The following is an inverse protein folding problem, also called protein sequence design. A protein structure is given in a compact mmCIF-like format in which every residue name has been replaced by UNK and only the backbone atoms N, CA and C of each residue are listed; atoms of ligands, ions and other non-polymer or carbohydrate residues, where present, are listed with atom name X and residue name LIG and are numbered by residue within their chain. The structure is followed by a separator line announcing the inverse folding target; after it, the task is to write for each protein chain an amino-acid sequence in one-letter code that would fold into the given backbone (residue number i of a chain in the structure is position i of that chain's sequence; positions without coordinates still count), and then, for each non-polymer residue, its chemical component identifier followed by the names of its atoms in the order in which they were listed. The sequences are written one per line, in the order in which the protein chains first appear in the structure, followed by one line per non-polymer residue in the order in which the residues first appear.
data_IF_382346083262
#
_entry.id   IF_382346083262
#
_cell.length_a   1.000
_cell.length_b   1.000
_cell.length_c   1.000
_cell.angle_alpha   90.00
_cell.angle_beta   90.00
_cell.angle_gamma   90.00
#
_symmetry.space_group_name_H-M   'P 1'
#
loop_
_entity.id
_entity.type
_entity.pdbx_description
1 polymer ?
#
# COMPACT_ATOMS: atom_id res chain seq x y z
N UNK A 1 -0.40 -11.71 81.99
CA UNK A 1 -1.76 -11.78 81.49
C UNK A 1 -1.97 -10.47 81.07
N UNK A 2 -2.89 -10.23 79.90
CA UNK A 2 -3.52 -9.06 78.88
C UNK A 2 -2.70 -8.42 77.98
N UNK A 3 -3.47 -7.93 76.98
CA UNK A 3 -4.76 -8.25 76.02
C UNK A 3 -4.26 -7.10 74.78
N UNK A 4 -4.73 -7.70 73.89
CA UNK A 4 -5.50 -7.06 72.55
C UNK A 4 -4.34 -6.64 71.71
N UNK A 5 -4.41 -7.02 70.55
CA UNK A 5 -4.81 -6.20 69.06
C UNK A 5 -5.22 -4.85 69.32
N UNK A 6 -4.06 -4.39 68.22
CA UNK A 6 -3.73 -3.02 68.04
C UNK A 6 -3.44 -3.11 66.44
N UNK A 7 -4.74 -3.45 65.42
CA UNK A 7 -4.52 -3.28 64.06
C UNK A 7 -3.90 -1.80 63.51
N UNK A 8 -2.92 -1.01 62.92
CA UNK A 8 -3.40 -0.33 62.07
C UNK A 8 -2.10 -0.40 60.69
N UNK A 9 -2.39 -1.01 59.65
CA UNK A 9 -1.53 -0.35 58.31
C UNK A 9 -1.06 0.16 58.53
N UNK A 10 0.53 0.12 58.48
CA UNK A 10 1.36 0.73 57.03
C UNK A 10 2.03 -0.48 56.65
N UNK A 11 1.46 -0.96 55.28
CA UNK A 11 2.65 -1.64 54.18
C UNK A 11 3.29 -0.44 53.50
N UNK A 12 4.62 -0.30 53.31
CA UNK A 12 5.50 0.65 52.63
C UNK A 12 5.95 -0.64 52.11
N UNK A 13 6.57 -0.94 51.31
CA UNK A 13 7.61 -0.59 50.05
C UNK A 13 7.76 -1.83 49.92
N UNK A 14 8.57 -1.73 48.59
CA UNK A 14 9.18 -2.45 47.63
C UNK A 14 8.38 -3.89 46.33
N UNK A 15 7.76 -3.54 45.38
CA UNK A 15 8.66 -2.67 44.76
C UNK A 15 9.51 -3.38 43.33
N UNK A 16 8.39 -4.63 42.72
CA UNK A 16 9.31 -4.95 41.82
C UNK A 16 8.41 -4.81 40.56
N UNK A 17 8.78 -4.11 40.03
CA UNK A 17 8.06 -3.57 38.35
C UNK A 17 8.47 -4.48 37.31
N UNK A 18 8.12 -5.88 37.19
CA UNK A 18 8.44 -6.89 36.14
C UNK A 18 8.01 -6.35 34.96
N UNK A 19 8.96 -5.42 34.24
CA UNK A 19 9.18 -5.23 32.54
C UNK A 19 9.02 -5.99 31.69
N UNK A 20 7.44 -6.10 31.23
CA UNK A 20 7.73 -7.30 30.52
C UNK A 20 8.29 -6.42 29.04
N UNK A 21 9.59 -7.15 28.54
CA UNK A 21 10.15 -6.40 27.45
C UNK A 21 9.48 -7.44 26.29
N UNK A 22 8.53 -6.18 25.20
CA UNK A 22 7.76 -6.65 24.29
C UNK A 22 9.29 -6.79 23.17
N UNK A 23 10.24 -7.32 23.19
CA UNK A 23 10.77 -7.39 22.01
C UNK A 23 9.96 -7.35 20.45
N UNK A 24 9.51 -5.43 20.04
CA UNK A 24 9.20 -5.51 18.84
C UNK A 24 10.56 -5.95 17.72
N UNK A 25 9.87 -6.90 17.19
CA UNK A 25 10.58 -7.69 15.70
C UNK A 25 10.29 -5.99 14.94
N UNK A 26 11.49 -5.30 14.98
CA UNK A 26 11.83 -4.30 14.15
C UNK A 26 11.84 -5.22 12.82
N UNK A 27 10.84 -5.16 11.79
CA UNK A 27 11.14 -5.26 10.32
C UNK A 27 11.90 -4.15 10.03
N UNK A 28 13.46 -4.91 9.11
CA UNK A 28 14.19 -3.78 8.48
C UNK A 28 14.00 -3.73 6.98
N UNK A 29 13.60 -2.67 6.91
CA UNK A 29 13.24 -2.44 5.54
C UNK A 29 15.14 -2.12 4.53
N UNK A 30 14.93 -3.37 3.52
CA UNK A 30 15.84 -4.04 2.80
C UNK A 30 15.90 -2.44 1.62
N UNK A 31 16.88 -1.86 2.12
CA UNK A 31 17.37 -0.46 0.86
C UNK A 31 17.92 -1.72 -0.15
N UNK A 32 17.26 -2.22 -1.55
CA UNK A 32 17.57 -1.92 -2.55
C UNK A 32 18.48 -1.05 -3.17
N UNK A 33 19.55 -0.91 -3.27
CA UNK A 33 20.45 -0.08 -3.53
C UNK A 33 20.29 -0.51 -5.56
N UNK A 34 19.72 0.76 -5.93
CA UNK A 34 19.52 1.04 -7.27
C UNK A 34 21.13 0.44 -7.77
N UNK A 35 21.08 -0.59 -8.75
CA UNK A 35 22.14 -0.43 -9.51
C UNK A 35 22.74 0.43 -10.19
N UNK A 36 23.64 0.56 -10.58
CA UNK A 36 24.63 1.86 -11.15
C UNK A 36 23.29 1.87 -12.63
N UNK A 37 22.47 3.15 -13.02
CA UNK A 37 21.37 3.64 -13.83
C UNK A 37 22.48 3.32 -15.47
N UNK A 38 21.93 2.51 -16.07
CA UNK A 38 21.72 2.49 -17.40
C UNK A 38 22.11 3.28 -18.00
N UNK A 39 22.83 4.22 -18.40
CA UNK A 39 22.45 5.72 -19.81
C UNK A 39 21.44 5.12 -20.62
N UNK A 40 20.82 3.79 -21.41
CA UNK A 40 20.04 3.17 -21.97
C UNK A 40 18.31 3.38 -21.54
N UNK A 41 18.64 2.97 -20.17
CA UNK A 41 17.35 3.20 -18.84
C UNK A 41 17.10 4.19 -17.85
N UNK A 42 17.07 5.18 -18.54
CA UNK A 42 16.54 6.14 -17.28
C UNK A 42 15.45 6.25 -16.09
N UNK A 43 14.47 5.20 -16.25
CA UNK A 43 13.71 4.67 -15.74
C UNK A 43 14.04 3.40 -14.30
N UNK A 44 15.24 3.07 -14.74
CA UNK A 44 15.85 1.57 -14.56
C UNK A 44 14.49 0.37 -14.32
N UNK A 45 13.78 0.51 -15.30
CA UNK A 45 12.82 -0.34 -15.64
C UNK A 45 13.27 -2.33 -16.30
N UNK A 46 12.91 -3.00 -15.61
CA UNK A 46 13.39 -4.26 -16.11
C UNK A 46 12.07 -5.12 -16.47
N UNK A 47 11.93 -5.67 -17.77
CA UNK A 47 10.68 -6.78 -17.85
C UNK A 47 11.19 -7.85 -16.46
N UNK A 48 9.88 -7.77 -16.43
CA UNK A 48 9.85 -9.48 -15.37
C UNK A 48 10.40 -9.15 -14.06
N UNK A 49 10.79 -7.80 -14.08
CA UNK A 49 11.42 -7.69 -12.38
C UNK A 49 10.34 -6.36 -11.70
N UNK A 50 9.55 -6.82 -10.80
CA UNK A 50 9.18 -6.04 -10.16
C UNK A 50 9.36 -5.83 -8.42
N UNK A 51 9.42 -4.45 -8.01
CA UNK A 51 10.02 -4.28 -6.98
C UNK A 51 8.50 -4.00 -5.61
N UNK A 52 8.06 -4.07 -4.48
CA UNK A 52 7.46 -3.96 -3.78
C UNK A 52 6.58 -2.99 -4.24
N UNK A 53 5.54 -3.10 -4.38
CA UNK A 53 4.69 -1.63 -4.48
C UNK A 53 4.72 -0.59 -3.05
N UNK A 54 4.68 -1.09 -2.01
CA UNK A 54 5.45 -0.28 -1.00
C UNK A 54 6.66 0.85 -1.31
N UNK A 55 7.63 0.41 -1.86
CA UNK A 55 8.65 1.09 -2.31
C UNK A 55 8.06 2.82 -2.65
N UNK A 56 6.90 2.47 -3.71
CA UNK A 56 6.59 3.60 -4.16
C UNK A 56 5.08 4.36 -3.73
N UNK A 57 4.93 3.46 -2.77
CA UNK A 57 3.00 4.21 -2.67
C UNK A 57 3.17 5.52 -2.17
N UNK A 58 4.32 6.23 -1.24
CA UNK A 58 4.17 7.71 -0.99
C UNK A 58 5.37 8.58 -1.90
N UNK A 59 5.98 7.77 -3.06
CA UNK A 59 6.46 9.02 -3.94
C UNK A 59 5.24 9.50 -4.73
N UNK A 60 5.31 11.23 -4.91
CA UNK A 60 4.41 11.37 -5.68
C UNK A 60 5.05 12.42 -6.20
N UNK A 61 4.24 12.73 -7.60
CA UNK A 61 4.73 14.32 -8.49
C UNK A 61 4.55 15.56 -7.25
N UNK A 62 2.93 15.48 -7.23
CA UNK A 62 2.50 16.19 -6.20
C UNK A 62 2.15 15.77 -4.53
N UNK A 63 2.92 15.96 -3.76
CA UNK A 63 2.68 15.57 -2.55
C UNK A 63 1.54 16.54 -2.00
N UNK A 64 1.24 15.91 -0.94
CA UNK A 64 0.29 16.46 -0.29
C UNK A 64 0.76 16.94 0.84
N UNK A 65 0.13 18.30 1.54
CA UNK A 65 0.84 18.53 2.73
C UNK A 65 -0.26 18.71 3.88
N UNK A 66 -0.12 19.20 5.24
CA UNK A 66 -1.12 18.72 5.95
C UNK A 66 -1.42 17.65 6.45
N UNK A 67 -2.51 17.49 7.26
CA UNK A 67 -3.09 16.20 8.05
C UNK A 67 -4.14 15.73 6.95
N UNK A 68 -3.71 14.37 7.50
CA UNK A 68 -5.05 13.64 6.67
C UNK A 68 -6.35 13.21 7.57
N UNK A 69 -7.39 13.98 6.73
CA UNK A 69 -8.72 13.71 7.67
C UNK A 69 -8.88 12.32 8.48
N UNK A 70 -8.45 11.21 7.67
CA UNK A 70 -9.05 10.02 7.87
C UNK A 70 -8.14 9.26 8.94
N UNK A 71 -7.15 9.60 9.15
CA UNK A 71 -5.88 8.96 10.06
C UNK A 71 -5.29 10.13 11.36
N UNK A 72 -5.94 11.53 11.16
CA UNK A 72 -5.40 12.19 12.02
C UNK A 72 -4.33 12.73 11.86
N UNK A 73 -3.18 11.64 11.14
CA UNK A 73 -1.90 11.85 10.90
C UNK A 73 -1.55 12.90 9.99
N UNK A 74 0.12 13.52 9.88
CA UNK A 74 0.57 13.85 8.60
C UNK A 74 0.25 13.35 7.20
N UNK A 75 0.77 13.57 5.84
CA UNK A 75 0.38 12.93 4.97
C UNK A 75 2.08 12.41 4.49
N UNK A 76 2.34 11.07 4.66
CA UNK A 76 3.26 10.23 4.52
C UNK A 76 4.15 10.93 3.08
N UNK A 77 3.51 11.64 2.18
CA UNK A 77 3.86 11.74 0.55
C UNK A 77 5.39 12.47 0.82
N UNK A 78 5.93 12.41 -0.16
CA UNK A 78 7.26 12.68 -0.51
C UNK A 78 7.48 12.85 -1.77
N UNK A 79 7.99 14.09 -2.33
CA UNK A 79 8.43 14.15 -3.84
C UNK A 79 9.09 13.00 -4.53
N UNK A 80 8.13 12.91 -5.67
CA UNK A 80 8.63 11.52 -6.54
C UNK A 80 8.36 12.07 -7.81
N UNK A 81 8.02 11.04 -8.92
CA UNK A 81 7.81 11.37 -10.41
C UNK A 81 6.43 10.45 -11.16
N UNK A 82 5.94 10.43 -12.17
CA UNK A 82 4.87 10.32 -12.30
C UNK A 82 5.63 8.90 -12.71
N UNK A 83 6.42 8.59 -13.06
CA UNK A 83 7.23 7.20 -13.54
C UNK A 83 7.39 6.52 -11.84
N UNK A 84 7.64 6.76 -10.96
CA UNK A 84 7.44 6.50 -9.60
C UNK A 84 5.74 5.77 -8.83
N UNK A 85 4.84 6.76 -9.77
CA UNK A 85 3.12 6.32 -9.40
C UNK A 85 2.98 5.09 -10.72
N UNK A 86 3.64 5.22 -11.42
CA UNK A 86 3.48 4.19 -12.48
C UNK A 86 3.78 2.90 -11.93
N UNK A 87 5.04 2.53 -11.78
CA UNK A 87 5.92 1.91 -11.26
C UNK A 87 4.93 0.92 -9.82
N UNK A 88 4.32 2.13 -9.07
CA UNK A 88 3.53 1.50 -7.80
C UNK A 88 2.29 0.70 -8.74
N UNK A 89 1.68 1.44 -9.03
CA UNK A 89 0.71 0.62 -10.35
C UNK A 89 0.96 -0.86 -11.11
N UNK A 90 1.85 -0.67 -11.55
CA UNK A 90 2.69 -1.70 -12.35
C UNK A 90 2.79 -2.95 -11.03
N UNK A 91 3.95 -2.63 -10.19
CA UNK A 91 3.64 -3.64 -9.36
C UNK A 91 2.60 -4.14 -8.29
N UNK A 92 1.73 -3.14 -8.18
CA UNK A 92 0.55 -3.36 -7.19
C UNK A 92 -0.69 -3.75 -8.01
N UNK A 93 -0.77 -3.80 -9.53
CA UNK A 93 -0.99 -4.84 -10.52
C UNK A 93 -0.86 -6.48 -10.83
N UNK A 94 0.48 -6.33 -10.28
CA UNK A 94 1.39 -7.41 -10.59
C UNK A 94 0.99 -8.76 -9.39
N UNK A 95 0.63 -7.96 -8.27
CA UNK A 95 0.69 -8.49 -6.89
C UNK A 95 -0.67 -8.85 -6.52
N UNK A 96 -1.79 -7.90 -7.30
CA UNK A 96 -3.28 -7.77 -6.14
C UNK A 96 -4.28 -8.10 -7.63
N UNK A 97 -4.18 -8.26 -9.15
CA UNK A 97 -4.88 -8.03 -9.99
C UNK A 97 -5.08 -9.96 -10.55
N UNK A 98 -6.25 -10.27 -10.38
CA UNK A 98 -7.15 -11.40 -10.71
C UNK A 98 -6.10 -12.71 -12.07
N UNK A 99 -6.12 -11.52 -13.10
CA UNK A 99 -5.47 -11.74 -14.49
C UNK A 99 -4.18 -11.39 -14.35
N UNK A 100 -3.09 -10.99 -13.62
CA UNK A 100 -1.96 -10.41 -13.66
C UNK A 100 -1.02 -10.80 -14.75
N UNK A 101 -1.24 -11.92 -14.78
CA UNK A 101 -0.19 -12.99 -15.97
C UNK A 101 -0.46 -12.79 -17.43
N UNK A 102 -1.79 -11.82 -17.46
CA UNK A 102 -2.09 -11.73 -19.00
C UNK A 102 -1.87 -10.02 -18.89
N UNK A 103 -1.46 -9.17 -18.26
CA UNK A 103 -0.87 -8.03 -18.25
C UNK A 103 0.46 -8.09 -19.02
N UNK A 104 0.56 -7.21 -20.42
CA UNK A 104 1.46 -6.92 -20.66
C UNK A 104 2.40 -6.14 -19.60
N UNK A 105 3.33 -6.43 -19.55
CA UNK A 105 4.75 -5.61 -18.68
C UNK A 105 5.35 -4.61 -19.45
N UNK A 106 4.77 -2.44 -19.03
CA UNK A 106 5.64 -2.15 -19.96
C UNK A 106 5.98 -1.19 -19.24
N UNK A 107 7.24 0.01 -20.15
CA UNK A 107 7.93 0.66 -19.22
C UNK A 107 7.14 1.62 -18.53
N UNK A 108 7.16 2.11 -17.12
CA UNK A 108 6.34 2.96 -16.66
C UNK A 108 6.85 4.74 -16.75
N UNK A 109 7.79 4.61 -17.65
CA UNK A 109 8.08 6.11 -17.73
C UNK A 109 7.57 6.02 -19.53
N UNK A 110 6.88 5.35 -20.05
CA UNK A 110 6.11 5.37 -21.18
C UNK A 110 5.17 6.49 -21.25
N UNK A 111 4.22 6.40 -20.19
CA UNK A 111 3.18 7.08 -20.11
C UNK A 111 3.48 8.65 -18.64
N UNK A 112 3.09 9.76 -19.35
CA UNK A 112 3.19 11.04 -18.31
C UNK A 112 1.89 10.98 -17.88
N UNK A 113 1.15 10.11 -18.02
CA UNK A 113 -0.70 10.45 -17.44
C UNK A 113 -0.77 8.46 -16.55
N UNK A 114 -0.94 8.76 -15.18
CA UNK A 114 -0.92 7.70 -14.63
C UNK A 114 -2.20 7.17 -14.86
N UNK A 115 -3.73 7.89 -15.02
CA UNK A 115 -4.60 7.14 -15.49
C UNK A 115 -4.52 6.65 -16.49
N UNK A 116 -4.08 6.86 -18.25
CA UNK A 116 -3.61 6.43 -19.18
C UNK A 116 -2.74 5.66 -19.08
N UNK A 117 -1.75 5.11 -17.75
CA UNK A 117 -0.79 4.21 -17.73
C UNK A 117 -2.06 2.71 -17.40
N UNK A 118 -2.85 3.15 -15.89
CA UNK A 118 -3.50 2.09 -15.74
C UNK A 118 -4.72 1.28 -15.91
N UNK A 119 -4.91 2.14 -17.57
CA UNK A 119 -6.11 1.61 -18.42
C UNK A 119 -5.29 0.85 -19.30
N UNK A 120 -3.95 0.25 -19.20
CA UNK A 120 -3.26 -0.34 -20.22
C UNK A 120 -2.88 -1.48 -19.01
N UNK A 121 -3.20 -1.92 -18.18
CA UNK A 121 -2.55 -2.71 -17.28
C UNK A 121 -3.78 -3.45 -16.14
N UNK A 122 -4.80 -4.01 -17.74
CA UNK A 122 -5.63 -4.71 -17.83
C UNK A 122 -5.70 -6.15 -18.89
N UNK A 123 -6.34 -7.42 -18.40
CA UNK A 123 -6.54 -8.39 -19.57
C UNK A 123 -7.36 -7.62 -20.74
N UNK A 124 -6.55 -8.34 -22.01
CA UNK A 124 -6.79 -7.63 -23.04
C UNK A 124 -7.74 -8.96 -23.97
N UNK A 125 -8.11 -9.76 -23.00
CA UNK A 125 -8.42 -11.35 -23.12
C UNK A 125 -10.13 -11.24 -23.38
N UNK A 126 -11.08 -11.44 -24.24
CA UNK A 126 -12.00 -11.98 -24.13
C UNK A 126 -13.03 -13.27 -24.18
N UNK A 127 -14.20 -13.02 -23.71
CA UNK A 127 -15.45 -14.25 -23.49
C UNK A 127 -15.30 -15.16 -24.61
N UNK A 128 -15.76 -16.18 -24.98
CA UNK A 128 -16.38 -16.67 -26.37
C UNK A 128 -17.53 -16.04 -26.63
N UNK A 129 -17.94 -15.19 -26.09
CA UNK A 129 -19.53 -14.39 -26.11
C UNK A 129 -18.90 -13.10 -26.99
N UNK A 130 -17.13 -12.77 -26.86
CA UNK A 130 -16.69 -11.39 -27.70
C UNK A 130 -16.94 -10.33 -26.48
N UNK A 131 -17.68 -10.55 -25.16
CA UNK A 131 -17.29 -9.25 -24.48
C UNK A 131 -16.10 -9.45 -23.80
N UNK A 132 -15.64 -8.47 -23.26
CA UNK A 132 -14.43 -8.13 -22.39
C UNK A 132 -14.22 -9.10 -21.29
N UNK A 133 -13.28 -9.34 -20.77
CA UNK A 133 -13.15 -10.46 -19.73
C UNK A 133 -13.33 -9.65 -18.33
N UNK A 134 -12.24 -8.88 -18.58
CA UNK A 134 -12.70 -7.66 -17.05
C UNK A 134 -13.55 -6.75 -17.38
N UNK A 135 -14.81 -6.31 -16.44
CA UNK A 135 -15.83 -5.90 -16.56
C UNK A 135 -15.82 -4.97 -15.47
N UNK A 136 -14.22 -4.79 -14.67
CA UNK A 136 -14.37 -4.31 -13.01
C UNK A 136 -12.86 -3.64 -13.02
N UNK A 137 -12.42 -3.18 -14.21
CA UNK A 137 -11.30 -2.37 -14.58
C UNK A 137 -11.43 -0.56 -14.67
N UNK A 138 -11.85 0.19 -12.77
CA UNK A 138 -11.76 1.35 -12.88
C UNK A 138 -11.16 2.03 -11.97
N UNK A 139 -11.45 3.52 -12.12
CA UNK A 139 -10.72 4.19 -10.99
C UNK A 139 -11.67 5.25 -10.61
N UNK A 140 -11.56 5.48 -9.52
CA UNK A 140 -12.53 6.58 -8.51
C UNK A 140 -11.41 7.93 -8.45
N UNK A 141 -11.67 8.87 -8.16
CA UNK A 141 -11.06 10.08 -7.53
C UNK A 141 -11.14 9.79 -6.15
N UNK A 142 -10.32 10.43 -5.30
CA UNK A 142 -9.85 10.80 -4.08
C UNK A 142 -11.05 11.30 -3.09
N UNK A 143 -11.11 12.14 -4.00
CA UNK A 143 -11.76 13.77 -3.17
C UNK A 143 -13.04 13.61 -3.23
N UNK A 144 -14.06 12.84 -3.24
CA UNK A 144 -15.27 12.36 -2.58
C UNK A 144 -15.09 11.38 -1.92
N UNK A 145 -14.46 10.46 -1.53
CA UNK A 145 -14.91 9.36 -0.84
C UNK A 145 -14.77 9.35 0.48
N UNK A 146 -16.38 9.45 0.92
CA UNK A 146 -16.10 9.34 2.17
C UNK A 146 -16.70 7.11 2.35
N UNK A 147 -15.71 6.60 2.88
CA UNK A 147 -16.13 4.92 3.75
C UNK A 147 -16.78 4.81 4.07
N UNK A 148 -18.23 4.58 3.28
CA UNK A 148 -18.98 3.89 3.78
C UNK A 148 -19.21 2.27 2.97
N UNK A 149 -18.56 1.39 3.90
CA UNK A 149 -18.47 -0.22 3.50
C UNK A 149 -17.17 -0.67 3.02
N UNK A 150 -16.43 -1.88 3.42
CA UNK A 150 -15.47 -1.91 3.64
C UNK A 150 -14.91 -2.72 2.29
N UNK A 151 -14.99 -1.61 1.09
CA UNK A 151 -14.06 -1.54 0.16
C UNK A 151 -12.58 -1.69 0.89
N UNK A 152 -11.69 -2.83 0.50
CA UNK A 152 -10.62 -3.07 1.24
C UNK A 152 -9.73 -2.09 0.32
N UNK A 153 -9.60 -0.89 1.47
CA UNK A 153 -8.23 -0.41 0.72
C UNK A 153 -7.04 -0.60 0.02
N UNK A 154 -7.00 -0.53 -1.03
CA UNK A 154 -6.22 -1.61 -2.07
C UNK A 154 -5.02 -1.29 -2.39
N UNK A 155 -4.06 -1.12 -1.66
CA UNK A 155 -2.88 -0.28 -1.37
C UNK A 155 -2.97 0.41 -1.00
N UNK A 156 -1.61 1.12 0.34
CA UNK A 156 -1.68 2.00 0.96
C UNK A 156 -1.11 3.55 0.70
N UNK A 157 -1.52 3.47 -0.67
CA UNK A 157 -1.22 4.91 -1.79
C UNK A 157 -1.90 5.78 -1.56
N UNK A 158 -1.99 6.78 -0.97
CA UNK A 158 -1.78 7.93 -0.62
C UNK A 158 -3.21 8.59 -1.53
N UNK A 159 -4.26 9.04 -1.04
CA UNK A 159 -5.33 9.10 -2.04
C UNK A 159 -5.27 9.68 -3.26
N UNK A 160 -4.19 10.93 -3.21
CA UNK A 160 -3.92 11.64 -4.30
C UNK A 160 -2.35 11.41 -5.26
N UNK A 161 -1.91 10.48 -4.63
CA UNK A 161 -0.50 9.84 -4.98
C UNK A 161 -0.80 9.17 -6.06
N UNK A 162 -2.20 8.14 -5.96
CA UNK A 162 -2.35 7.20 -6.86
C UNK A 162 -3.77 6.72 -6.72
N UNK A 163 -4.34 6.85 -8.53
CA UNK A 163 -5.68 7.12 -8.32
C UNK A 163 -6.10 6.13 -7.54
N UNK A 164 -7.32 5.99 -6.79
CA UNK A 164 -8.05 4.70 -5.72
C UNK A 164 -8.91 3.91 -7.27
N UNK A 165 -7.75 2.81 -7.35
CA UNK A 165 -7.81 1.73 -8.72
C UNK A 165 -8.68 0.42 -7.65
N UNK A 166 -9.95 0.14 -8.41
CA UNK A 166 -9.92 -1.05 -8.19
C UNK A 166 -10.17 -2.34 -8.88
N UNK A 167 -9.30 -2.95 -8.25
CA UNK A 167 -9.17 -4.51 -9.41
C UNK A 167 -9.96 -5.74 -8.77
N UNK A 168 -9.88 -6.79 -9.39
CA UNK A 168 -10.66 -7.68 -8.71
C UNK A 168 -9.17 -8.45 -8.34
N UNK A 169 -9.63 -9.34 -7.23
CA UNK A 169 -8.38 -9.47 -6.26
C UNK A 169 -7.89 -10.65 -6.26
N UNK A 170 -7.02 -11.35 -6.90
CA UNK A 170 -7.08 -13.16 -6.62
C UNK A 170 -7.39 -13.88 -5.27
N UNK A 171 -6.93 -12.77 -3.79
CA UNK A 171 -7.54 -13.16 -2.74
C UNK A 171 -8.82 -12.80 -2.24
N UNK A 172 -10.05 -13.61 -2.29
CA UNK A 172 -11.32 -13.33 -1.22
C UNK A 172 -10.55 -13.78 -0.15
N UNK A 173 -10.64 -13.05 1.11
CA UNK A 173 -10.28 -13.63 2.40
C UNK A 173 -11.30 -14.95 2.70
N UNK A 174 -10.45 -16.30 2.15
CA UNK A 174 -11.15 -17.31 2.90
C UNK A 174 -11.48 -17.70 3.99
N UNK A 175 -12.72 -17.35 4.26
CA UNK A 175 -14.06 -17.23 5.43
C UNK A 175 -14.80 -16.14 5.30
N UNK A 176 -15.58 -16.08 4.83
CA UNK A 176 -17.46 -15.99 4.82
C UNK A 176 -17.97 -16.83 4.12
N UNK A 177 -18.25 -18.04 4.44
CA UNK A 177 -19.63 -18.83 3.95
C UNK A 177 -20.85 -18.74 5.01
#
# INVERSE_FOLDING_TARGET
MDNAFLIRRILKGIGVLATFSLAACGGGGGGGSAGPISPNNPSGFQPGVFLDADTFSAKCQLPRTGINPATGRAYPDVLGTTTDENNFLRSYSNDTYLWYSEIADRDPSLSSDKLAYFDLLVTTATTPSGQPKDKFHFTYDSDGWIPTRSLHKSGNCSSDCCPQVRLIRTSFPVGSI
#
